data_IF_606144573938
#
_entry.id   IF_606144573938
#
_cell.length_a   1.000
_cell.length_b   1.000
_cell.length_c   1.000
_cell.angle_alpha   90.00
_cell.angle_beta   90.00
_cell.angle_gamma   90.00
#
_symmetry.space_group_name_H-M   'P 1'
#
loop_
_entity.id
_entity.type
_entity.pdbx_description
1 polymer ?
#
# COMPACT_ATOMS: atom_id res chain seq x y z
N UNK A 1 -14.54 -10.00 -19.45
CA UNK A 1 -13.95 -10.38 -18.01
C UNK A 1 -13.86 -9.66 -16.75
N UNK A 2 -14.41 -10.37 -16.21
CA UNK A 2 -14.87 -9.52 -14.60
C UNK A 2 -13.55 -9.23 -13.98
N UNK A 3 -14.05 -7.74 -13.95
CA UNK A 3 -12.93 -7.03 -12.80
C UNK A 3 -13.47 -7.75 -11.57
N UNK A 4 -12.49 -8.60 -10.94
CA UNK A 4 -12.71 -8.72 -9.49
C UNK A 4 -12.76 -7.65 -8.56
N UNK A 5 -13.92 -7.54 -7.92
CA UNK A 5 -14.09 -6.57 -6.94
C UNK A 5 -12.67 -6.27 -6.56
N UNK A 6 -12.13 -5.07 -6.62
CA UNK A 6 -11.26 -4.72 -5.77
C UNK A 6 -11.48 -3.96 -4.78
N UNK A 7 -11.16 -4.28 -3.48
CA UNK A 7 -12.12 -3.38 -2.46
C UNK A 7 -11.43 -2.24 -2.07
N UNK A 8 -12.08 -1.03 -2.12
CA UNK A 8 -11.66 0.24 -2.51
C UNK A 8 -11.06 0.80 -0.64
N UNK A 9 -9.88 1.05 -0.60
CA UNK A 9 -9.80 1.69 1.05
C UNK A 9 -9.50 2.96 0.41
N UNK A 10 -10.70 4.37 1.18
CA UNK A 10 -10.04 5.33 1.27
C UNK A 10 -8.64 6.05 2.42
N UNK A 11 -7.77 6.52 2.48
CA UNK A 11 -6.98 6.44 3.13
C UNK A 11 -6.68 8.16 3.49
N UNK A 12 -6.76 8.96 5.16
CA UNK A 12 -6.27 10.09 4.88
C UNK A 12 -4.46 10.27 5.05
N UNK A 13 -4.15 11.19 4.65
CA UNK A 13 -2.83 10.94 4.13
C UNK A 13 -2.59 12.60 4.76
N UNK A 14 -1.29 12.15 5.83
CA UNK A 14 -1.21 13.67 6.54
C UNK A 14 -0.53 14.50 5.48
N UNK A 15 -0.32 16.10 5.63
CA UNK A 15 0.14 16.83 4.70
C UNK A 15 1.71 16.70 4.19
N UNK A 16 2.09 17.09 3.04
CA UNK A 16 3.04 16.49 2.21
C UNK A 16 3.39 14.70 2.52
N UNK A 17 2.75 13.96 2.65
CA UNK A 17 2.69 12.68 2.42
C UNK A 17 2.31 11.83 1.03
N UNK A 18 1.20 12.28 0.76
CA UNK A 18 0.99 12.15 -0.42
C UNK A 18 2.04 12.52 -2.00
N UNK A 19 2.81 13.44 -1.65
CA UNK A 19 3.82 13.97 -2.44
C UNK A 19 5.00 13.22 -2.42
N UNK A 20 5.27 12.63 -1.25
CA UNK A 20 6.07 11.56 -0.95
C UNK A 20 6.16 10.13 -1.36
N UNK A 21 4.93 9.91 -1.42
CA UNK A 21 4.76 8.74 -1.96
C UNK A 21 4.96 8.79 -3.63
N UNK A 22 4.19 9.87 -4.32
CA UNK A 22 4.45 9.76 -5.67
C UNK A 22 5.80 9.82 -5.97
N UNK A 23 6.54 10.75 -5.47
CA UNK A 23 8.05 10.77 -5.75
C UNK A 23 8.54 9.76 -5.62
N UNK A 24 8.55 8.34 -4.36
CA UNK A 24 8.73 7.09 -4.29
C UNK A 24 8.38 6.34 -5.61
N UNK A 25 7.34 6.53 -6.12
CA UNK A 25 6.45 5.63 -7.00
C UNK A 25 7.33 6.20 -8.47
N UNK A 26 7.16 7.43 -8.41
CA UNK A 26 8.14 8.10 -9.92
C UNK A 26 9.46 7.01 -9.74
N UNK A 27 10.09 7.04 -8.94
CA UNK A 27 11.22 6.53 -8.85
C UNK A 27 11.63 5.04 -8.95
N UNK A 28 10.32 4.56 -8.38
CA UNK A 28 10.39 3.23 -8.48
C UNK A 28 10.01 2.56 -9.39
N UNK A 29 9.52 3.28 -10.53
CA UNK A 29 8.74 2.76 -11.65
C UNK A 29 7.39 2.22 -11.26
N UNK A 30 6.20 2.66 -9.88
CA UNK A 30 5.24 2.24 -10.07
C UNK A 30 4.10 2.87 -9.74
N UNK A 31 2.84 2.48 -9.73
CA UNK A 31 1.72 3.17 -9.63
C UNK A 31 1.74 3.75 -8.13
N UNK A 32 1.18 4.97 -7.45
CA UNK A 32 0.86 5.21 -6.14
C UNK A 32 0.48 3.86 -5.48
N UNK A 33 -0.73 3.55 -5.72
CA UNK A 33 -0.92 2.22 -5.25
C UNK A 33 -0.52 1.63 -4.66
N UNK A 34 0.58 0.76 -6.09
CA UNK A 34 1.54 -0.34 -6.15
C UNK A 34 2.96 0.17 -5.25
N UNK A 35 2.88 1.11 -4.87
CA UNK A 35 4.60 1.44 -4.12
C UNK A 35 3.25 1.46 -2.55
N UNK A 36 2.47 2.03 -2.04
CA UNK A 36 2.02 1.83 -1.08
C UNK A 36 1.78 0.33 -1.19
N UNK A 37 1.13 -0.85 -1.70
CA UNK A 37 1.02 -2.15 -1.21
C UNK A 37 2.18 -2.61 -1.33
N UNK A 38 3.15 -2.39 -1.95
CA UNK A 38 4.50 -3.28 -1.61
C UNK A 38 5.09 -2.87 -0.34
N UNK A 39 4.96 -1.35 0.50
CA UNK A 39 5.65 -1.34 1.50
C UNK A 39 5.00 -1.86 2.66
N UNK A 40 2.94 -1.64 2.47
CA UNK A 40 2.45 -2.91 3.17
C UNK A 40 3.00 -4.15 3.82
N UNK A 41 2.94 -4.70 2.00
CA UNK A 41 3.40 -6.12 2.22
C UNK A 41 4.82 -6.56 2.76
N UNK A 42 5.66 -5.53 2.51
CA UNK A 42 6.71 -5.95 3.07
C UNK A 42 6.93 -5.62 4.92
N UNK A 43 5.98 -4.70 5.32
CA UNK A 43 5.95 -4.93 6.77
C UNK A 43 5.04 -5.89 7.48
N UNK A 44 4.19 -6.11 6.66
CA UNK A 44 3.21 -7.49 6.99
C UNK A 44 3.89 -8.81 7.02
N UNK A 45 4.65 -9.08 5.73
CA UNK A 45 5.42 -10.39 5.55
C UNK A 45 6.70 -9.90 6.88
N UNK A 46 6.75 -9.06 7.08
CA UNK A 46 8.26 -9.23 7.93
C UNK A 46 7.85 -9.31 9.45
N UNK A 47 6.77 -8.67 10.05
CA UNK A 47 5.48 -8.71 10.83
C UNK A 47 5.98 -10.76 11.19
N UNK A 48 6.11 -10.68 12.49
CA UNK A 48 5.89 -12.29 13.04
C UNK A 48 4.62 -12.23 12.37
N UNK A 49 3.40 -13.23 12.51
CA UNK A 49 2.01 -13.57 12.03
C UNK A 49 1.76 -13.67 13.24
N UNK A 50 0.80 -12.35 13.79
CA UNK A 50 -0.16 -12.79 15.29
C UNK A 50 -0.90 -13.38 15.14
N UNK A 51 -0.60 -14.66 15.52
CA UNK A 51 -1.93 -15.72 15.09
C UNK A 51 -3.10 -15.16 15.54
N UNK A 52 -3.95 -14.70 14.02
CA UNK A 52 -5.50 -14.85 14.47
C UNK A 52 -6.04 -16.30 15.40
N UNK A 53 -5.53 -16.23 16.40
CA UNK A 53 -6.06 -17.03 17.31
C UNK A 53 -6.92 -16.26 18.50
N UNK A 54 -8.34 -15.41 18.37
CA UNK A 54 -8.84 -15.17 19.46
C UNK A 54 -10.34 -14.80 19.08
#
# INVERSE_FOLDING_TARGET
MSSAAVDKFVIRLPDGLRQAIKEAAACNRRTMNAEIVFHLERIFREAPQHDAAA
#
